data_IF_625278362161
#
_entry.id   IF_625278362161
#
_cell.length_a   1.000
_cell.length_b   1.000
_cell.length_c   1.000
_cell.angle_alpha   90.00
_cell.angle_beta   90.00
_cell.angle_gamma   90.00
#
_symmetry.space_group_name_H-M   'P 1'
#
loop_
_entity.id
_entity.type
_entity.pdbx_description
1 polymer ?
#
# COMPACT_ATOMS: atom_id res chain seq x y z
N UNK A 1 21.07 -13.15 -4.94
CA UNK A 1 21.25 -11.98 -6.47
C UNK A 1 20.41 -10.94 -6.78
N UNK A 2 21.79 -9.65 -7.09
CA UNK A 2 21.07 -8.41 -7.18
C UNK A 2 20.08 -8.97 -8.94
N UNK A 3 19.46 -8.19 -9.00
CA UNK A 3 18.20 -8.05 -9.67
C UNK A 3 18.77 -8.04 -10.88
N UNK A 4 18.63 -8.05 -12.25
CA UNK A 4 19.46 -7.73 -13.43
C UNK A 4 18.70 -6.36 -13.87
N UNK A 5 19.46 -5.04 -14.49
CA UNK A 5 18.58 -3.46 -14.38
C UNK A 5 17.87 -4.34 -15.38
N UNK A 6 17.68 -4.59 -15.96
CA UNK A 6 16.47 -5.06 -16.95
C UNK A 6 15.04 -5.46 -16.41
N UNK A 7 14.61 -6.39 -14.96
CA UNK A 7 14.24 -6.81 -14.10
C UNK A 7 13.79 -5.59 -13.35
N UNK A 8 14.61 -4.56 -12.89
CA UNK A 8 14.69 -3.59 -11.81
C UNK A 8 13.37 -2.42 -12.82
N UNK A 9 13.92 -2.14 -14.29
CA UNK A 9 12.97 -1.73 -15.17
C UNK A 9 11.78 -1.65 -15.59
N UNK A 10 11.35 -3.24 -15.66
CA UNK A 10 10.37 -3.54 -15.99
C UNK A 10 9.12 -3.69 -14.81
N UNK A 11 9.76 -3.52 -13.36
CA UNK A 11 8.66 -3.66 -12.28
C UNK A 11 8.25 -2.21 -11.97
N UNK A 12 9.13 -1.35 -11.93
CA UNK A 12 8.70 0.20 -11.86
C UNK A 12 7.34 0.15 -13.03
N UNK A 13 8.11 0.18 -14.24
CA UNK A 13 7.12 0.02 -15.21
C UNK A 13 6.04 -0.20 -15.31
N UNK A 14 5.78 -1.59 -14.91
CA UNK A 14 4.17 -2.52 -14.52
C UNK A 14 3.43 -1.64 -13.96
N UNK A 15 4.44 -0.73 -13.05
CA UNK A 15 3.43 -0.12 -11.67
C UNK A 15 3.19 1.26 -12.41
N UNK A 16 3.95 1.82 -13.36
CA UNK A 16 3.75 3.20 -13.48
C UNK A 16 2.66 3.09 -14.83
N UNK A 17 2.56 2.57 -15.47
CA UNK A 17 1.44 2.00 -16.93
C UNK A 17 0.47 1.70 -16.12
N UNK A 18 0.39 1.12 -15.03
CA UNK A 18 -0.86 0.89 -14.08
C UNK A 18 -1.52 2.01 -14.02
N UNK A 19 -0.57 2.85 -13.29
CA UNK A 19 -1.08 4.14 -12.43
C UNK A 19 -1.50 5.21 -13.23
N UNK A 20 -0.62 5.41 -14.79
CA UNK A 20 -1.05 6.01 -15.71
C UNK A 20 -2.47 5.59 -16.60
N UNK A 21 -2.63 4.47 -16.93
CA UNK A 21 -3.99 3.78 -17.45
C UNK A 21 -5.02 4.17 -16.58
N UNK A 22 -4.75 4.32 -15.59
CA UNK A 22 -6.01 4.84 -14.59
C UNK A 22 -6.65 6.14 -14.51
N UNK A 23 -5.28 6.72 -14.30
CA UNK A 23 -5.07 8.51 -14.14
C UNK A 23 -5.92 8.70 -15.95
N UNK A 24 -5.40 8.07 -16.77
CA UNK A 24 -6.13 8.35 -18.43
C UNK A 24 -7.55 8.14 -18.38
N UNK A 25 -7.66 7.06 -18.19
CA UNK A 25 -9.42 6.85 -17.74
C UNK A 25 -9.92 8.13 -16.67
N UNK A 26 -9.70 8.06 -15.78
CA UNK A 26 -10.00 9.08 -14.58
C UNK A 26 -10.22 10.46 -15.50
N UNK A 27 -9.36 11.01 -16.32
CA UNK A 27 -9.66 12.24 -17.02
C UNK A 27 -10.74 12.22 -17.53
N UNK A 28 -11.29 10.82 -18.59
CA UNK A 28 -12.53 10.74 -19.65
C UNK A 28 -13.69 10.21 -19.24
N UNK A 29 -13.56 10.01 -17.62
CA UNK A 29 -14.60 9.10 -17.19
C UNK A 29 -15.23 9.91 -15.54
N UNK A 30 -17.13 10.42 -16.13
CA UNK A 30 -17.44 10.90 -15.11
C UNK A 30 -18.70 10.16 -14.26
N UNK A 31 -19.79 10.32 -13.94
CA UNK A 31 -20.65 9.62 -13.07
C UNK A 31 -20.25 8.64 -12.00
N UNK A 32 -20.56 7.47 -11.62
CA UNK A 32 -20.59 6.46 -11.01
C UNK A 32 -19.03 5.82 -10.72
N UNK A 33 -19.11 5.26 -11.99
CA UNK A 33 -17.85 4.57 -12.94
C UNK A 33 -16.70 5.57 -11.67
N UNK A 34 -16.39 6.72 -12.22
CA UNK A 34 -15.60 7.23 -11.60
C UNK A 34 -15.30 7.15 -9.89
N UNK A 35 -15.84 6.56 -9.29
CA UNK A 35 -15.65 6.33 -8.03
C UNK A 35 -15.28 4.91 -7.82
N UNK A 36 -15.10 4.22 -8.75
CA UNK A 36 -14.77 2.81 -8.91
C UNK A 36 -13.13 2.65 -9.57
N UNK A 37 -12.64 3.77 -10.73
CA UNK A 37 -11.82 3.75 -11.23
C UNK A 37 -10.94 4.92 -9.69
N UNK A 38 -11.89 5.47 -8.97
CA UNK A 38 -10.44 6.26 -7.77
C UNK A 38 -10.20 5.41 -6.88
N UNK A 39 -11.31 4.24 -6.73
CA UNK A 39 -10.79 3.08 -5.94
C UNK A 39 -9.41 1.87 -6.56
N UNK A 40 -9.46 1.58 -7.77
CA UNK A 40 -8.54 1.42 -8.37
C UNK A 40 -7.45 2.08 -8.70
N UNK A 41 -7.27 2.87 -8.66
CA UNK A 41 -6.54 4.09 -8.39
C UNK A 41 -5.41 4.07 -7.25
N UNK A 42 -6.36 4.21 -5.99
CA UNK A 42 -5.97 4.36 -5.11
C UNK A 42 -4.96 2.74 -4.65
N UNK A 43 -5.52 1.59 -4.86
CA UNK A 43 -5.28 -0.09 -4.87
C UNK A 43 -3.71 0.02 -5.40
N UNK A 44 -4.16 0.86 -7.38
CA UNK A 44 -2.72 0.85 -7.87
C UNK A 44 -1.25 1.61 -7.11
N UNK A 45 -1.98 2.77 -6.68
CA UNK A 45 -0.90 3.33 -5.52
C UNK A 45 -0.55 2.69 -4.31
N UNK A 46 -1.21 1.84 -3.80
CA UNK A 46 -0.96 0.86 -2.38
C UNK A 46 0.08 -0.10 -2.35
N UNK A 47 -0.27 -0.76 -3.95
CA UNK A 47 0.80 -1.78 -4.42
C UNK A 47 1.85 -1.22 -4.52
N UNK A 48 1.69 0.02 -5.52
CA UNK A 48 3.32 0.30 -5.79
C UNK A 48 4.07 1.01 -3.99
N UNK A 49 3.63 1.57 -3.47
CA UNK A 49 4.16 2.14 -2.07
C UNK A 49 4.02 0.68 -1.43
N UNK A 50 3.33 -0.45 -1.20
CA UNK A 50 3.90 -1.80 -0.66
C UNK A 50 5.14 -2.07 -1.02
N UNK A 51 5.26 -2.38 -2.19
CA UNK A 51 6.42 -2.63 -3.45
C UNK A 51 8.33 -2.25 -3.09
N UNK A 52 7.39 -0.50 -2.81
CA UNK A 52 8.37 0.63 -2.64
C UNK A 52 9.13 0.48 -0.36
N UNK A 53 7.78 -0.08 0.16
CA UNK A 53 8.16 -0.27 1.50
C UNK A 53 9.35 -1.25 1.73
N UNK A 54 9.52 -2.42 0.97
CA UNK A 54 10.40 -3.65 1.00
C UNK A 54 11.13 -2.80 0.02
N UNK A 55 11.23 -2.19 -0.63
CA UNK A 55 12.66 -2.09 -2.21
C UNK A 55 12.39 -3.05 -2.63
N UNK A 56 11.26 -3.44 -2.91
CA UNK A 56 11.44 -4.68 -3.85
C UNK A 56 11.58 -4.56 -5.41
N UNK A 57 11.49 -3.49 -5.83
CA UNK A 57 11.58 -2.66 -7.37
C UNK A 57 13.16 -2.32 -7.65
N UNK A 58 14.45 -2.85 -6.86
CA UNK A 58 15.55 -2.55 -6.54
C UNK A 58 16.16 -1.13 -6.90
N UNK A 59 15.08 -0.05 -6.74
CA UNK A 59 15.78 1.24 -6.51
C UNK A 59 16.90 1.66 -6.19
N UNK A 60 17.35 2.80 -6.20
CA UNK A 60 18.44 3.80 -5.46
C UNK A 60 17.62 4.04 -4.26
N UNK A 61 18.70 4.21 -3.01
CA UNK A 61 17.89 4.54 -1.90
C UNK A 61 16.86 5.77 -1.68
N UNK A 62 17.61 6.84 -2.38
CA UNK A 62 16.68 8.23 -2.80
C UNK A 62 15.81 8.26 -3.12
N UNK A 63 15.85 7.50 -5.14
CA UNK A 63 14.81 7.35 -5.34
C UNK A 63 13.31 6.92 -5.04
N UNK A 64 13.83 5.72 -4.16
CA UNK A 64 12.74 4.50 -3.61
C UNK A 64 12.11 5.88 -2.45
N UNK A 65 13.09 6.32 -1.96
CA UNK A 65 12.49 7.36 -0.46
C UNK A 65 11.48 8.54 -1.04
N UNK A 66 11.42 8.98 -2.59
CA UNK A 66 10.94 10.24 -3.08
C UNK A 66 9.81 9.80 -3.61
N UNK A 67 9.90 8.30 -4.39
CA UNK A 67 8.51 7.67 -4.71
C UNK A 67 7.74 7.42 -3.95
N UNK A 68 8.21 6.53 -2.58
CA UNK A 68 7.25 6.37 -1.26
C UNK A 68 6.47 7.51 -0.86
N UNK A 69 7.28 8.75 -0.79
CA UNK A 69 6.59 9.79 -0.27
C UNK A 69 4.96 10.52 -0.94
N UNK A 70 5.82 10.37 -2.63
CA UNK A 70 4.67 10.86 -3.54
C UNK A 70 4.09 10.21 -3.65
N UNK A 71 3.65 8.35 -3.79
CA UNK A 71 3.15 7.42 -3.71
C UNK A 71 2.00 7.71 -2.05
N UNK A 72 2.52 8.12 -1.29
CA UNK A 72 2.03 8.61 0.50
C UNK A 72 1.07 9.14 1.06
N UNK A 73 1.68 10.60 -0.03
CA UNK A 73 0.88 11.95 -0.02
C UNK A 73 -0.50 11.86 -0.99
N UNK A 74 -0.16 10.93 -2.59
CA UNK A 74 -1.46 10.71 -2.80
C UNK A 74 -2.75 9.68 -2.18
N UNK A 75 -1.80 8.57 -1.52
CA UNK A 75 -2.60 7.91 -0.46
C UNK A 75 -3.28 8.54 0.67
N UNK A 76 -3.06 9.94 1.06
CA UNK A 76 -2.92 10.88 1.97
C UNK A 76 -2.58 10.07 3.23
N UNK A 77 -0.97 9.46 3.64
CA UNK A 77 -0.43 9.74 4.45
C UNK A 77 0.97 9.48 4.08
N UNK A 78 1.72 9.65 5.36
CA UNK A 78 2.89 9.83 5.41
C UNK A 78 4.03 8.24 4.57
N UNK A 79 4.59 7.78 3.47
CA UNK A 79 5.05 7.12 3.47
C UNK A 79 6.05 6.45 3.79
N UNK A 80 7.13 7.46 4.79
CA UNK A 80 8.21 7.08 5.83
C UNK A 80 7.32 6.20 6.82
N UNK A 81 6.34 7.10 7.34
CA UNK A 81 5.36 6.50 8.61
C UNK A 81 4.98 5.26 8.37
N UNK A 82 4.50 4.95 6.92
CA UNK A 82 3.56 3.44 6.38
C UNK A 82 4.81 2.44 6.38
N UNK A 83 6.05 2.97 5.76
CA UNK A 83 6.94 2.22 5.47
C UNK A 83 7.40 1.45 7.49
N UNK A 84 7.53 2.36 7.74
CA UNK A 84 8.33 2.05 9.25
C UNK A 84 7.10 0.96 10.15
N UNK A 85 6.01 1.15 10.14
CA UNK A 85 4.91 0.39 10.77
C UNK A 85 4.25 -0.88 9.85
N UNK A 86 4.63 -0.81 8.65
CA UNK A 86 4.94 -2.18 7.68
C UNK A 86 5.80 -3.27 8.36
N UNK A 87 7.24 -2.48 8.23
CA UNK A 87 8.26 -3.10 8.23
C UNK A 87 8.01 -3.79 10.08
N UNK A 88 7.28 -2.86 10.89
CA UNK A 88 6.95 -3.70 12.27
C UNK A 88 6.52 -5.10 11.98
N UNK A 89 5.16 -5.16 11.10
CA UNK A 89 3.96 -5.63 11.15
C UNK A 89 4.84 -6.87 10.35
N UNK A 90 5.50 -7.39 9.55
CA UNK A 90 6.28 -8.47 9.14
C UNK A 90 7.44 -8.61 10.06
N UNK A 91 8.31 -8.00 10.97
CA UNK A 91 9.38 -8.03 11.91
C UNK A 91 8.75 -8.78 13.31
N UNK A 92 6.88 -8.29 13.21
CA UNK A 92 6.06 -9.13 14.37
C UNK A 92 4.88 -9.18 14.16
N UNK A 93 4.34 -9.95 13.21
CA UNK A 93 3.16 -10.32 13.24
C UNK A 93 1.97 -10.84 13.84
N UNK A 94 0.87 -9.77 14.14
CA UNK A 94 -0.15 -9.86 14.96
C UNK A 94 0.62 -9.81 16.18
N UNK A 95 1.30 -9.47 16.76
CA UNK A 95 1.85 -9.13 18.41
C UNK A 95 1.17 -7.92 19.46
N UNK A 96 1.31 -7.71 20.30
CA UNK A 96 0.57 -6.80 20.56
C UNK A 96 0.42 -5.11 20.36
N UNK A 97 1.76 -5.01 19.73
CA UNK A 97 2.60 -3.84 19.17
C UNK A 97 2.40 -3.55 17.68
N UNK A 98 1.75 -4.68 16.73
CA UNK A 98 1.51 -4.55 15.61
C UNK A 98 0.22 -3.69 15.08
N UNK A 99 0.14 -2.47 15.19
CA UNK A 99 -1.30 -1.57 15.18
C UNK A 99 -1.89 -2.59 14.01
N UNK A 100 -0.50 -2.42 12.39
CA UNK A 100 -1.10 -2.23 11.39
C UNK A 100 -2.03 -4.01 11.00
N UNK A 101 -1.35 -4.90 11.49
CA UNK A 101 -1.94 -6.11 11.89
C UNK A 101 -3.43 -6.68 12.74
N UNK A 102 -3.91 -5.21 13.67
CA UNK A 102 -4.60 -4.86 14.60
C UNK A 102 -6.04 -5.59 13.74
N UNK A 103 -6.49 -5.17 12.56
CA UNK A 103 -8.18 -5.76 12.69
C UNK A 103 -8.02 -7.38 11.78
N UNK A 104 -6.89 -8.11 12.01
CA UNK A 104 -6.68 -9.40 12.33
C UNK A 104 -7.19 -9.81 13.34
N UNK A 105 -6.82 -9.17 14.54
CA UNK A 105 -7.21 -9.56 15.32
C UNK A 105 -8.91 -9.17 16.41
N UNK A 106 -9.63 -8.75 15.24
CA UNK A 106 -11.03 -8.28 15.19
C UNK A 106 -12.00 -9.22 14.83
N UNK A 107 -13.44 -9.20 15.34
CA UNK A 107 -14.76 -9.93 14.26
C UNK A 107 -14.66 -8.49 12.89
N UNK A 108 -15.03 -9.21 11.84
CA UNK A 108 -15.08 -8.04 10.79
C UNK A 108 -15.78 -7.14 10.88
N UNK A 109 -16.74 -6.99 11.69
CA UNK A 109 -17.43 -5.49 12.35
C UNK A 109 -16.58 -4.92 13.26
N UNK A 110 -15.81 -5.39 14.17
CA UNK A 110 -14.87 -4.93 15.21
C UNK A 110 -13.11 -4.16 14.35
N UNK A 111 -12.86 -4.91 13.08
CA UNK A 111 -11.92 -4.29 12.19
C UNK A 111 -12.26 -3.11 10.97
N UNK A 112 -14.12 -2.94 10.86
CA UNK A 112 -14.39 -1.67 10.07
C UNK A 112 -14.59 -0.57 11.04
N UNK A 113 -14.62 -1.03 12.18
CA UNK A 113 -14.85 -0.23 13.61
C UNK A 113 -13.88 0.53 14.15
N UNK A 114 -12.37 -0.51 14.39
CA UNK A 114 -11.09 0.07 14.65
C UNK A 114 -10.57 1.01 13.84
N UNK A 115 -10.99 0.80 12.39
CA UNK A 115 -9.88 1.53 11.33
C UNK A 115 -9.72 2.82 11.39
N UNK A 116 -10.98 3.70 11.89
CA UNK A 116 -10.58 5.20 12.10
C UNK A 116 -9.20 5.57 13.70
N UNK A 117 -9.42 5.12 14.46
CA UNK A 117 -8.60 4.78 15.35
C UNK A 117 -7.05 4.51 15.38
N UNK A 118 -7.07 3.11 14.18
CA UNK A 118 -5.85 2.42 13.60
C UNK A 118 -5.16 3.66 12.99
N UNK A 119 -5.74 4.15 12.05
CA UNK A 119 -5.31 5.30 10.77
C UNK A 119 -4.50 6.02 11.81
N UNK A 120 -4.97 6.61 12.49
CA UNK A 120 -4.60 7.79 13.46
C UNK A 120 -3.30 7.37 14.36
N UNK A 121 -3.22 5.90 15.17
CA UNK A 121 -2.38 5.28 16.07
C UNK A 121 -1.50 5.11 15.51
N UNK A 122 -1.45 4.62 13.90
CA UNK A 122 -0.36 4.28 12.84
C UNK A 122 0.79 5.01 12.91
N UNK A 123 -0.21 6.91 12.78
CA UNK A 123 1.16 8.07 12.49
C UNK A 123 1.61 8.26 13.46
N UNK A 124 0.93 8.26 14.93
CA UNK A 124 1.55 8.34 16.18
C UNK A 124 2.59 7.72 16.99
N UNK A 125 2.43 6.44 16.08
CA UNK A 125 3.64 5.49 16.86
C UNK A 125 4.58 5.38 15.82
N UNK A 126 4.74 5.90 14.08
CA UNK A 126 5.38 6.09 13.22
C UNK A 126 6.66 7.24 13.88
N UNK A 127 5.53 7.88 14.58
CA UNK A 127 6.56 9.49 14.84
C UNK A 127 7.14 8.96 15.70
N UNK A 128 6.76 8.13 17.13
CA UNK A 128 7.32 7.99 18.30
C UNK A 128 8.61 7.14 17.82
N UNK A 129 8.43 6.18 17.00
CA UNK A 129 9.56 5.12 17.06
C UNK A 129 10.45 6.35 16.03
N UNK A 130 10.06 6.84 15.54
CA UNK A 130 11.30 7.68 14.43
C UNK A 130 12.56 8.15 14.70
N UNK A 131 13.58 8.59 14.42
CA UNK A 131 14.42 9.04 14.80
C UNK A 131 14.48 10.71 14.45
N UNK A 132 15.11 11.83 15.22
CA UNK A 132 14.69 12.57 14.98
C UNK A 132 14.75 13.26 13.53
N UNK A 133 15.93 13.07 12.67
CA UNK A 133 15.58 13.22 10.90
C UNK A 133 14.72 12.70 10.32
N UNK A 134 14.54 10.96 10.85
CA UNK A 134 12.81 11.02 9.97
C UNK A 134 11.69 11.54 10.21
N UNK A 135 11.70 11.94 12.01
CA UNK A 135 10.73 12.79 11.79
C UNK A 135 10.15 14.00 11.53
N UNK A 136 11.22 14.73 11.07
CA UNK A 136 11.59 15.98 10.08
C UNK A 136 11.24 15.58 8.72
N UNK A 137 11.31 14.29 8.68
CA UNK A 137 11.04 13.95 6.58
C UNK A 137 9.39 13.40 6.94
N UNK A 138 8.83 12.81 7.75
CA UNK A 138 7.55 12.14 7.95
C UNK A 138 6.75 13.61 8.53
N UNK A 139 6.91 14.76 8.80
CA UNK A 139 6.25 16.16 8.93
C UNK A 139 6.17 16.68 7.44
N UNK A 140 7.44 16.88 6.80
CA UNK A 140 7.19 17.42 5.69
C UNK A 140 6.16 16.52 5.01
N UNK A 141 6.15 15.35 4.71
CA UNK A 141 5.21 14.28 3.96
C UNK A 141 3.68 14.36 4.66
N UNK A 142 3.57 14.99 5.79
CA UNK A 142 2.51 15.26 6.38
C UNK A 142 1.75 16.44 5.97
N UNK A 143 2.50 17.38 5.97
CA UNK A 143 1.99 18.90 5.30
C UNK A 143 1.82 18.59 4.08
N UNK A 144 2.74 17.55 3.45
CA UNK A 144 2.25 17.38 1.83
C UNK A 144 0.89 17.16 1.81
N UNK A 145 0.80 16.02 2.60
CA UNK A 145 -0.41 15.29 2.77
C UNK A 145 -2.08 16.11 2.97
N UNK A 146 -1.48 16.94 3.94
CA UNK A 146 -2.49 18.27 4.08
C UNK A 146 -3.01 19.52 2.99
N UNK A 147 -1.61 19.65 2.80
CA UNK A 147 -2.27 21.00 1.40
C UNK A 147 -2.52 19.76 0.44
N UNK A 148 -2.34 18.07 -0.02
CA UNK A 148 -3.18 17.69 -1.12
C UNK A 148 -4.11 17.80 -1.45
N UNK A 149 -4.55 17.22 0.31
CA UNK A 149 -6.19 16.74 0.58
C UNK A 149 -6.67 17.80 0.76
N UNK A 150 -6.46 19.06 1.48
CA UNK A 150 -7.69 20.68 1.62
C UNK A 150 -7.45 20.87 -0.37
N UNK A 151 -6.35 21.07 -0.66
CA UNK A 151 -6.43 21.43 -1.97
C UNK A 151 -7.84 20.45 -3.12
N UNK A 152 -7.67 19.23 -2.84
CA UNK A 152 -8.62 18.63 -2.89
C UNK A 152 -10.20 18.58 -2.62
N UNK A 153 -10.11 18.93 -1.53
CA UNK A 153 -11.54 18.85 -0.83
C UNK A 153 -12.20 20.37 -0.45
N UNK A 154 -10.75 21.69 -0.79
CA UNK A 154 -11.53 22.70 -1.35
C UNK A 154 -12.47 22.61 -2.85
N UNK A 155 -12.03 21.99 -3.68
CA UNK A 155 -12.82 21.92 -5.08
C UNK A 155 -11.40 22.14 -5.88
N UNK A 156 -10.52 23.25 -5.11
CA UNK A 156 -9.73 23.97 -6.06
C UNK A 156 -9.32 22.83 -7.18
N UNK A 157 -9.04 21.47 -7.27
CA UNK A 157 -7.88 20.59 -7.87
C UNK A 157 -9.21 19.98 -9.17
N UNK A 158 -10.52 20.64 -9.14
CA UNK A 158 -11.49 19.85 -9.92
C UNK A 158 -12.10 18.61 -9.32
N UNK A 159 -13.21 18.41 -9.95
CA UNK A 159 -13.92 17.41 -9.49
C UNK A 159 -13.58 15.99 -8.88
N UNK A 160 -12.80 16.08 -9.76
CA UNK A 160 -11.76 14.14 -10.23
C UNK A 160 -11.18 13.82 -9.22
N UNK A 161 -10.31 15.03 -8.58
CA UNK A 161 -9.39 14.99 -7.33
C UNK A 161 -10.33 15.44 -5.64
N UNK A 162 -11.40 15.84 -5.77
CA UNK A 162 -12.34 15.41 -4.90
C UNK A 162 -12.78 14.38 -4.58
N UNK A 163 -13.44 13.84 -5.71
CA UNK A 163 -13.93 12.20 -5.28
C UNK A 163 -12.43 11.35 -5.30
N UNK A 164 -11.64 11.57 -5.70
CA UNK A 164 -10.11 10.68 -5.29
C UNK A 164 -9.88 10.83 -3.71
N UNK A 165 -9.99 11.75 -3.78
CA UNK A 165 -9.63 12.48 -2.06
C UNK A 165 -10.27 11.48 -1.01
N UNK A 166 -11.93 11.98 -1.34
CA UNK A 166 -12.78 11.29 -0.82
C UNK A 166 -12.41 9.93 -0.53
N UNK A 167 -12.36 8.69 -1.92
CA UNK A 167 -12.13 7.97 -2.28
C UNK A 167 -10.59 7.11 -1.16
N UNK A 168 -9.78 7.80 -1.00
CA UNK A 168 -8.39 7.46 -0.43
C UNK A 168 -8.39 7.92 0.94
N UNK A 169 -9.24 8.89 1.58
CA UNK A 169 -9.70 8.66 2.84
C UNK A 169 -10.49 7.48 3.34
N UNK A 170 -11.65 7.37 2.94
CA UNK A 170 -12.79 6.10 2.80
C UNK A 170 -11.68 4.79 3.07
N UNK A 171 -10.70 4.38 2.50
CA UNK A 171 -9.71 3.32 2.13
C UNK A 171 -9.01 3.57 3.25
N UNK A 172 -8.28 4.33 3.54
CA UNK A 172 -7.92 4.92 4.74
C UNK A 172 -8.08 4.59 6.46
N UNK A 173 -9.57 4.81 6.51
CA UNK A 173 -10.38 5.03 7.43
C UNK A 173 -10.99 3.08 7.73
N UNK A 174 -10.81 2.38 6.36
CA UNK A 174 -11.16 1.02 6.39
C UNK A 174 -10.18 -0.21 6.11
N UNK A 175 -8.70 0.50 5.91
CA UNK A 175 -7.65 -0.18 5.95
C UNK A 175 -7.41 -1.17 7.18
N UNK A 176 -8.05 -0.95 8.42
CA UNK A 176 -8.00 -2.28 9.17
C UNK A 176 -8.81 -3.44 8.79
N UNK A 177 -9.82 -3.08 7.90
CA UNK A 177 -10.89 -4.26 7.64
C UNK A 177 -10.04 -4.98 5.92
N UNK A 178 -9.48 -4.31 5.70
CA UNK A 178 -9.41 -4.29 3.65
C UNK A 178 -8.01 -5.08 3.78
N UNK A 179 -6.89 -4.42 4.43
CA UNK A 179 -5.42 -4.44 4.45
C UNK A 179 -5.13 -5.62 5.68
N UNK A 180 -5.89 -5.37 6.47
CA UNK A 180 -5.28 -6.47 7.83
C UNK A 180 -6.37 -7.76 7.81
N UNK A 181 -7.54 -7.75 8.57
CA UNK A 181 -8.65 -8.38 8.49
C UNK A 181 -8.68 -9.73 7.01
N UNK A 182 -9.41 -9.15 6.17
CA UNK A 182 -9.37 -10.04 5.12
C UNK A 182 -8.09 -10.21 4.12
N UNK A 183 -6.59 -9.77 4.52
CA UNK A 183 -5.50 -10.03 4.03
C UNK A 183 -5.09 -11.51 5.35
N UNK A 184 -5.73 -11.30 5.94
CA UNK A 184 -5.35 -12.57 7.31
C UNK A 184 -6.29 -13.64 7.24
N UNK A 185 -7.28 -13.60 6.84
CA UNK A 185 -8.51 -14.36 6.93
C UNK A 185 -9.26 -14.58 5.02
N UNK A 186 -8.09 -14.55 4.21
CA UNK A 186 -8.86 -15.05 3.10
C UNK A 186 -9.24 -16.16 2.84
N UNK A 187 -10.38 -16.33 2.22
CA UNK A 187 -11.17 -17.59 2.40
C UNK A 187 -10.90 -18.49 1.06
N UNK A 188 -10.74 -19.64 1.02
CA UNK A 188 -10.24 -20.39 0.03
C UNK A 188 -10.48 -20.24 -1.29
N UNK A 189 -11.68 -19.71 -1.53
CA UNK A 189 -12.62 -19.44 -3.21
C UNK A 189 -11.86 -18.34 -3.60
N UNK A 190 -11.56 -17.23 -2.34
CA UNK A 190 -10.67 -16.03 -3.36
C UNK A 190 -9.60 -16.03 -3.32
N UNK A 191 -9.17 -17.25 -2.36
CA UNK A 191 -7.47 -17.23 -3.30
C UNK A 191 -7.53 -18.24 -4.34
N UNK A 192 -8.56 -19.10 -4.50
CA UNK A 192 -8.63 -19.59 -5.96
C UNK A 192 -8.59 -18.78 -7.09
N UNK A 193 -9.94 -17.97 -6.64
CA UNK A 193 -10.17 -16.80 -7.69
C UNK A 193 -8.36 -15.94 -8.10
N UNK A 194 -7.78 -15.89 -6.98
CA UNK A 194 -6.69 -14.71 -7.76
C UNK A 194 -5.65 -15.75 -7.86
N UNK A 195 -5.67 -17.14 -7.49
CA UNK A 195 -4.67 -17.99 -8.45
C UNK A 195 -5.42 -18.02 -9.49
N UNK A 196 -5.81 -18.65 -10.01
CA UNK A 196 -6.76 -18.23 -11.69
C UNK A 196 -6.99 -17.19 -12.61
N UNK A 197 -6.25 -15.65 -11.27
CA UNK A 197 -6.28 -14.68 -11.88
C UNK A 197 -5.16 -13.63 -12.30
N UNK A 198 -4.29 -14.99 -11.67
CA UNK A 198 -2.76 -14.71 -11.28
C UNK A 198 -1.90 -14.71 -12.63
N UNK A 199 -2.93 -14.79 -14.01
CA UNK A 199 -1.77 -14.60 -15.16
C UNK A 199 -2.10 -12.79 -15.77
N UNK A 200 -3.05 -12.91 -14.94
CA UNK A 200 -3.36 -11.28 -14.78
C UNK A 200 -2.18 -10.05 -14.27
N UNK A 201 -1.50 -10.55 -13.30
CA UNK A 201 -0.58 -10.28 -12.44
C UNK A 201 -1.03 -9.26 -11.65
N UNK A 202 -2.20 -8.88 -10.89
CA UNK A 202 -2.64 -7.90 -10.45
C UNK A 202 -2.27 -7.76 -9.44
N UNK A 203 -1.34 -6.56 -8.68
CA UNK A 203 -0.50 -6.84 -7.44
C UNK A 203 -1.41 -6.49 -6.06
N UNK A 204 -2.80 -5.97 -6.54
CA UNK A 204 -3.84 -5.92 -5.82
C UNK A 204 -4.61 -7.62 -4.92
N UNK A 205 -4.91 -8.10 -6.00
CA UNK A 205 -5.01 -9.51 -5.63
C UNK A 205 -4.18 -10.59 -5.25
N UNK A 206 -3.31 -10.29 -5.93
CA UNK A 206 -1.71 -11.11 -5.47
C UNK A 206 -1.72 -11.10 -3.94
N UNK A 207 -1.25 -9.27 -3.71
CA UNK A 207 -0.55 -8.90 -2.32
C UNK A 207 -1.99 -9.05 -0.99
N UNK A 208 -3.36 -9.52 -1.60
CA UNK A 208 -4.50 -9.53 -0.33
C UNK A 208 -4.19 -11.39 -0.56
N UNK A 209 -4.51 -12.07 -1.38
CA UNK A 209 -4.51 -13.29 -1.73
C UNK A 209 -3.54 -13.94 -1.08
N UNK A 210 -2.28 -13.55 -1.28
CA UNK A 210 -0.55 -14.09 -0.82
C UNK A 210 0.05 -13.73 -0.22
N UNK A 211 -0.96 -12.86 0.82
CA UNK A 211 -0.45 -12.34 2.25
C UNK A 211 0.77 -12.80 2.69
N UNK A 212 0.45 -14.01 3.03
CA UNK A 212 0.86 -14.83 3.45
C UNK A 212 2.94 -15.25 2.77
N UNK A 213 2.40 -15.06 1.57
CA UNK A 213 3.65 -15.62 0.96
C UNK A 213 4.19 -14.15 0.81
N UNK A 214 3.76 -13.39 0.50
CA UNK A 214 3.95 -11.80 0.45
C UNK A 214 4.83 -11.64 2.18
N UNK A 215 4.76 -12.44 3.14
CA UNK A 215 5.16 -12.47 4.65
C UNK A 215 6.45 -13.05 4.64
N UNK A 216 6.34 -14.24 3.40
CA UNK A 216 7.56 -15.43 3.75
C UNK A 216 8.89 -14.43 2.24
N UNK A 217 8.45 -13.57 1.71
CA UNK A 217 9.33 -13.28 0.14
C UNK A 217 8.86 -11.75 0.50
N UNK A 218 9.31 -10.67 1.50
CA UNK A 218 9.02 -9.57 1.26
C UNK A 218 9.39 -8.67 0.34
N UNK A 219 10.76 -9.18 -0.21
CA UNK A 219 11.14 -8.78 -1.30
C UNK A 219 11.21 -9.21 -2.65
N UNK A 220 10.25 -9.83 -3.23
CA UNK A 220 9.25 -9.87 -4.22
C UNK A 220 7.90 -9.09 -4.64
N UNK A 221 8.26 -8.27 -5.91
CA UNK A 221 7.09 -7.36 -6.08
C UNK A 221 5.93 -7.97 -6.26
N UNK A 222 4.92 -7.42 -5.60
CA UNK A 222 3.31 -8.15 -5.42
C UNK A 222 2.98 -8.82 -6.93
N UNK A 223 3.22 -8.11 -8.09
CA UNK A 223 2.83 -8.44 -9.24
C UNK A 223 3.49 -9.70 -9.55
N UNK A 224 4.71 -9.88 -9.00
CA UNK A 224 5.15 -11.26 -9.17
C UNK A 224 5.10 -12.40 -8.65
N UNK A 225 4.25 -12.51 -7.34
CA UNK A 225 4.19 -13.31 -6.09
C UNK A 225 3.14 -14.38 -6.87
N UNK A 226 3.62 -15.52 -6.15
CA UNK A 226 2.90 -17.45 -6.78
C UNK A 226 2.34 -17.87 -5.97
N UNK A 227 1.84 -19.10 -5.83
CA UNK A 227 1.85 -19.90 -4.71
C UNK A 227 3.14 -20.47 -4.74
N UNK A 228 3.50 -20.97 -3.21
CA UNK A 228 4.76 -21.89 -3.83
C UNK A 228 5.73 -21.33 -3.66
N UNK A 229 6.50 -20.13 -3.80
CA UNK A 229 7.90 -19.21 -4.10
C UNK A 229 9.10 -20.22 -2.95
N UNK A 230 10.06 -20.51 -3.82
CA UNK A 230 10.75 -21.69 -2.69
C UNK A 230 11.45 -21.01 -1.46
N UNK A 231 11.69 -21.74 -0.64
CA UNK A 231 11.90 -20.22 0.69
C UNK A 231 13.39 -19.49 0.37
N UNK A 232 12.88 -18.16 0.84
CA UNK A 232 14.74 -17.63 0.54
C UNK A 232 15.58 -18.25 1.16
N UNK A 233 16.64 -18.95 0.43
CA UNK A 233 17.96 -19.46 1.10
C UNK A 233 18.71 -18.36 1.95
N UNK A 234 18.75 -18.77 3.38
CA UNK A 234 19.18 -17.75 4.05
C UNK A 234 20.98 -17.92 3.67
N UNK A 235 21.15 -16.35 3.64
CA UNK A 235 22.91 -15.97 3.31
C UNK A 235 23.46 -16.72 3.94
N UNK A 236 24.27 -17.73 3.14
CA UNK A 236 25.32 -18.46 3.13
C UNK A 236 26.34 -17.39 4.61
N UNK A 237 25.95 -18.08 5.52
CA UNK A 237 27.20 -18.07 6.44
C UNK A 237 29.08 -17.57 6.41
#
# INVERSE_FOLDING_TARGET
MNPSTHTVLGDVATHLLRIAAVALALAFVGGPVRLALCVAMFLALFTFAHDLSHRALGLPRRTNAALLAVAGALMLLSGRAMRRMHLLHHARPLAPCDIEGLGATRSLWGSFACGPATFVRLRREAWRRAAPHERRAQLVEHVATMIFAAAAFSGSLGTALSHYAFVALAMQLTASFWASYMAHHTPPWLARLAAAFAFARSPVLLSLAFHEEHHRHPGVPCHRLSAGLPARRAPGR
#
